data_IF_996735791267
#
_entry.id   IF_996735791267
#
_cell.length_a   1.000
_cell.length_b   1.000
_cell.length_c   1.000
_cell.angle_alpha   90.00
_cell.angle_beta   90.00
_cell.angle_gamma   90.00
#
_symmetry.space_group_name_H-M   'P 1'
#
loop_
_entity.id
_entity.type
_entity.pdbx_description
1 polymer ?
#
# COMPACT_ATOMS: atom_id res chain seq x y z
N UNK A 1 20.42 -65.53 4.87
CA UNK A 1 20.81 -63.91 4.86
C UNK A 1 19.44 -63.01 4.69
N UNK A 2 18.90 -62.71 5.62
CA UNK A 2 17.37 -61.64 5.96
C UNK A 2 17.58 -60.06 5.12
N UNK A 3 16.72 -59.60 4.18
CA UNK A 3 15.80 -58.55 4.39
C UNK A 3 14.82 -58.71 3.31
N UNK A 4 13.75 -58.85 3.77
CA UNK A 4 12.42 -58.80 3.25
C UNK A 4 11.69 -57.28 3.58
N UNK A 5 11.87 -56.37 2.65
CA UNK A 5 11.14 -54.82 2.71
C UNK A 5 9.99 -54.47 2.48
N UNK A 6 9.46 -54.83 4.10
CA UNK A 6 7.89 -53.99 3.87
C UNK A 6 7.59 -52.89 3.26
N UNK A 7 7.19 -52.55 2.43
CA UNK A 7 6.14 -51.46 1.70
C UNK A 7 5.62 -50.85 2.63
N UNK A 8 6.13 -49.41 3.99
CA UNK A 8 4.85 -48.72 4.97
C UNK A 8 3.98 -48.07 3.96
N UNK A 9 2.87 -48.57 3.69
CA UNK A 9 1.78 -47.54 3.24
C UNK A 9 1.48 -46.04 4.45
N UNK A 10 2.15 -45.55 3.69
CA UNK A 10 1.98 -43.65 4.25
C UNK A 10 0.63 -43.10 4.13
N UNK A 11 -0.70 -44.13 5.44
CA UNK A 11 -1.64 -43.38 5.48
C UNK A 11 -1.07 -42.59 6.74
N UNK A 12 -0.23 -41.49 6.71
CA UNK A 12 -0.18 -40.35 7.45
C UNK A 12 -1.22 -39.38 7.30
N UNK A 13 -1.98 -38.54 8.15
CA UNK A 13 -2.92 -37.89 8.02
C UNK A 13 -1.83 -36.27 7.15
N UNK A 14 -2.80 -35.66 6.12
CA UNK A 14 -2.18 -34.76 5.89
C UNK A 14 -2.21 -33.71 6.81
N UNK A 15 -1.12 -33.20 7.23
CA UNK A 15 -0.73 -31.93 8.04
C UNK A 15 -1.59 -30.99 8.05
N UNK A 16 -2.58 -30.74 8.97
CA UNK A 16 -3.41 -29.19 8.86
C UNK A 16 -1.59 -28.50 9.61
N UNK A 17 -1.75 -27.95 8.22
CA UNK A 17 -1.00 -27.06 8.00
C UNK A 17 -1.25 -25.40 9.14
N UNK A 18 -0.90 -25.04 10.13
CA UNK A 18 -1.59 -24.27 10.52
C UNK A 18 -1.43 -22.91 9.62
N UNK A 19 -1.86 -22.88 9.59
CA UNK A 19 -1.87 -21.62 7.91
C UNK A 19 -0.99 -20.18 8.20
N UNK A 20 -0.68 -20.09 9.48
CA UNK A 20 -0.28 -18.99 9.54
C UNK A 20 1.04 -18.36 8.76
N UNK A 21 1.72 -19.27 7.81
CA UNK A 21 2.29 -18.72 6.62
C UNK A 21 1.54 -18.04 5.75
N UNK A 22 0.37 -18.82 5.28
CA UNK A 22 -0.33 -18.19 4.52
C UNK A 22 -1.20 -16.46 5.00
N UNK A 23 -0.87 -16.74 6.29
CA UNK A 23 -1.55 -15.56 7.01
C UNK A 23 -0.75 -14.34 6.93
N UNK A 24 0.27 -15.01 7.20
CA UNK A 24 1.70 -13.76 7.06
C UNK A 24 2.10 -13.47 5.60
N UNK A 25 2.16 -14.38 4.73
CA UNK A 25 2.33 -14.01 3.22
C UNK A 25 1.21 -13.02 2.88
N UNK A 26 -0.40 -13.57 2.98
CA UNK A 26 -1.23 -12.34 2.76
C UNK A 26 -1.34 -10.96 3.75
N UNK A 27 -0.83 -10.71 5.00
CA UNK A 27 -0.79 -9.82 6.03
C UNK A 27 0.17 -8.68 5.14
N UNK A 28 1.34 -9.33 4.85
CA UNK A 28 2.92 -8.77 3.85
C UNK A 28 2.03 -8.39 2.36
N UNK A 29 1.21 -9.26 2.23
CA UNK A 29 1.28 -8.91 0.70
C UNK A 29 0.04 -7.72 0.84
N UNK A 30 -1.08 -8.34 1.37
CA UNK A 30 -2.52 -7.11 0.85
C UNK A 30 -2.46 -6.17 2.07
N UNK A 31 -1.67 -5.89 3.73
CA UNK A 31 -1.70 -5.30 4.52
C UNK A 31 -0.56 -3.68 3.90
N UNK A 32 0.40 -3.89 2.97
CA UNK A 32 0.36 -2.88 2.25
C UNK A 32 0.10 -2.40 1.00
N UNK A 33 -0.65 -3.03 0.36
CA UNK A 33 -1.76 -2.86 -0.30
C UNK A 33 -2.76 -1.46 0.25
N UNK A 34 -3.45 -2.49 1.57
CA UNK A 34 -4.20 -1.45 2.29
C UNK A 34 -3.49 -0.38 2.90
N UNK A 35 -2.59 -0.57 3.32
CA UNK A 35 -2.14 0.86 3.96
C UNK A 35 -1.94 1.97 2.71
N UNK A 36 -1.72 1.39 1.76
CA UNK A 36 -1.44 2.34 1.03
C UNK A 36 -2.51 3.19 0.11
N UNK A 37 -3.56 2.30 -0.36
CA UNK A 37 -4.89 2.62 -1.12
C UNK A 37 -5.96 3.21 0.50
N UNK A 38 -5.75 2.85 1.29
CA UNK A 38 -6.30 2.78 2.80
C UNK A 38 -6.36 4.17 3.15
N UNK A 39 -4.73 4.83 2.97
CA UNK A 39 -4.25 5.93 3.69
C UNK A 39 -4.77 7.06 2.31
N UNK A 40 -4.26 6.63 1.28
CA UNK A 40 -4.82 7.52 0.28
C UNK A 40 -6.26 8.34 0.56
N UNK A 41 -7.42 6.44 0.43
CA UNK A 41 -8.75 7.26 0.27
C UNK A 41 -9.15 7.94 1.95
N UNK A 42 -8.69 7.63 3.37
CA UNK A 42 -8.56 8.73 4.23
C UNK A 42 -8.30 9.85 3.72
N UNK A 43 -7.18 10.74 3.30
CA UNK A 43 -6.19 11.73 2.63
C UNK A 43 -7.60 12.19 1.92
N UNK A 44 -7.98 11.96 1.06
CA UNK A 44 -8.64 12.41 -0.40
C UNK A 44 -10.44 12.25 0.34
N UNK A 45 -11.16 12.05 1.02
CA UNK A 45 -12.08 11.94 1.98
C UNK A 45 -12.06 13.22 3.09
N UNK A 46 -10.83 13.33 3.37
CA UNK A 46 -10.43 14.57 4.61
C UNK A 46 -10.62 15.74 3.64
N UNK A 47 -10.38 15.55 2.40
CA UNK A 47 -10.35 17.19 1.58
C UNK A 47 -12.19 17.71 1.03
N UNK A 48 -12.87 16.11 1.29
CA UNK A 48 -14.37 16.47 0.85
C UNK A 48 -14.25 16.40 -0.72
N UNK A 49 -15.81 15.90 -1.36
CA UNK A 49 -16.24 15.20 -2.70
C UNK A 49 -16.17 16.48 -3.25
N UNK A 50 -15.42 17.40 -3.33
CA UNK A 50 -15.15 18.08 -4.73
C UNK A 50 -13.74 18.00 -5.71
N UNK A 51 -13.44 19.65 -6.12
CA UNK A 51 -12.80 19.81 -7.49
C UNK A 51 -11.21 18.92 -7.08
N UNK A 52 -10.75 19.11 -5.39
CA UNK A 52 -9.14 18.33 -5.57
C UNK A 52 -9.48 17.12 -5.35
N UNK A 53 -10.47 16.07 -5.21
CA UNK A 53 -10.58 15.08 -4.46
C UNK A 53 -9.56 13.80 -5.42
N UNK A 54 -10.06 13.62 -6.60
CA UNK A 54 -9.43 12.73 -7.37
C UNK A 54 -7.91 13.03 -7.67
N UNK A 55 -6.87 14.45 -7.33
CA UNK A 55 -6.12 14.97 -7.33
C UNK A 55 -5.42 14.31 -6.04
N UNK A 56 -6.36 14.87 -4.51
CA UNK A 56 -5.59 14.55 -3.51
C UNK A 56 -5.58 13.22 -3.39
N UNK A 57 -6.59 12.06 -3.79
CA UNK A 57 -6.74 10.73 -3.91
C UNK A 57 -4.90 10.16 -4.54
N UNK A 58 -4.86 10.88 -5.88
CA UNK A 58 -3.35 10.57 -6.56
C UNK A 58 -2.10 10.92 -5.58
N UNK A 59 -2.27 12.22 -5.20
CA UNK A 59 -1.20 12.74 -4.25
C UNK A 59 -0.91 11.50 -3.26
N UNK A 60 -2.01 11.51 -2.40
CA UNK A 60 -2.10 10.07 -1.56
C UNK A 60 -1.43 9.25 -2.15
N UNK A 61 -1.89 7.87 -3.14
CA UNK A 61 -1.54 6.95 -3.22
C UNK A 61 0.19 7.44 -3.74
N UNK A 62 0.40 7.95 -4.58
CA UNK A 62 2.11 8.44 -4.74
C UNK A 62 2.71 8.72 -3.55
N UNK A 63 2.67 9.15 -2.05
CA UNK A 63 2.94 9.47 -0.84
C UNK A 63 3.06 8.37 0.03
N UNK A 64 1.60 7.42 -0.12
CA UNK A 64 1.78 6.14 0.49
C UNK A 64 2.82 5.19 -0.52
N UNK A 65 2.80 5.14 -1.78
CA UNK A 65 3.77 4.21 -2.21
C UNK A 65 5.47 4.56 -2.02
N UNK A 66 5.43 6.29 -1.84
CA UNK A 66 6.75 6.43 -1.92
C UNK A 66 6.93 6.02 0.17
N UNK A 67 6.08 6.30 0.57
CA UNK A 67 6.19 5.82 2.06
C UNK A 67 6.81 4.35 1.78
N UNK A 68 6.29 3.45 1.16
CA UNK A 68 6.31 2.13 1.13
C UNK A 68 7.94 1.29 0.43
N UNK A 69 8.31 2.17 -0.39
CA UNK A 69 9.64 2.27 -1.14
C UNK A 69 10.34 2.40 -0.30
N UNK A 70 10.40 3.98 0.64
CA UNK A 70 11.59 3.96 1.37
C UNK A 70 11.85 3.98 2.75
N UNK A 71 10.89 3.69 3.13
CA UNK A 71 10.58 3.60 4.64
C UNK A 71 9.95 4.85 5.28
N UNK A 72 10.40 5.73 4.98
CA UNK A 72 10.54 7.22 5.27
C UNK A 72 8.93 8.12 4.93
N UNK A 73 8.66 8.64 5.65
CA UNK A 73 7.84 9.56 5.75
C UNK A 73 7.65 11.08 4.48
N UNK A 74 9.27 11.61 4.35
CA UNK A 74 9.70 12.89 3.97
C UNK A 74 9.44 12.67 2.15
N UNK A 75 9.59 11.68 1.41
CA UNK A 75 9.34 11.96 0.24
C UNK A 75 8.06 12.22 -0.45
N UNK A 76 7.06 11.63 0.65
CA UNK A 76 5.57 11.75 0.55
C UNK A 76 5.34 13.67 1.06
N UNK A 77 5.79 13.90 1.76
CA UNK A 77 5.82 15.15 2.37
C UNK A 77 6.52 16.17 1.08
N UNK A 78 7.25 15.62 0.83
CA UNK A 78 8.09 16.74 -0.30
C UNK A 78 7.16 16.56 -1.30
N UNK A 79 6.48 15.57 -2.14
CA UNK A 79 5.54 15.69 -3.22
C UNK A 79 4.27 16.31 -2.63
N UNK A 80 3.57 16.52 -2.09
CA UNK A 80 2.73 17.20 -1.09
C UNK A 80 3.11 18.62 -0.73
N UNK A 81 4.33 19.18 -0.38
CA UNK A 81 4.47 20.06 -0.41
C UNK A 81 5.18 21.19 -1.61
N UNK A 82 5.59 20.09 -3.28
CA UNK A 82 5.60 20.50 -4.08
C UNK A 82 4.52 20.92 -4.78
N UNK A 83 3.49 19.67 -4.78
CA UNK A 83 1.77 19.46 -5.11
C UNK A 83 1.74 20.87 -4.85
N UNK A 84 0.85 21.04 -3.99
CA UNK A 84 0.63 22.52 -3.23
C UNK A 84 1.17 23.66 -3.76
N UNK A 85 2.37 23.92 -3.69
CA UNK A 85 2.96 25.06 -4.18
C UNK A 85 2.75 25.91 -5.67
N UNK A 86 3.29 24.37 -6.59
CA UNK A 86 2.92 24.24 -7.95
C UNK A 86 0.96 24.88 -8.39
N UNK A 87 0.16 24.30 -7.48
CA UNK A 87 -0.91 24.68 -7.14
C UNK A 87 -1.49 26.03 -7.28
N UNK A 88 -0.82 26.49 -5.88
CA UNK A 88 -1.09 27.64 -5.93
C UNK A 88 -0.03 28.62 -6.55
N UNK A 89 1.02 28.54 -7.01
CA UNK A 89 1.41 29.44 -8.46
C UNK A 89 0.57 29.31 -9.75
N UNK A 90 -0.01 28.10 -9.82
CA UNK A 90 -0.89 28.35 -11.28
C UNK A 90 -2.03 28.90 -10.82
N UNK A 91 -3.15 28.83 -9.61
CA UNK A 91 -3.54 29.68 -9.45
C UNK A 91 -3.82 31.24 -9.10
N UNK A 92 -2.31 31.94 -9.08
CA UNK A 92 -1.97 33.04 -9.00
C UNK A 92 -1.92 33.71 -9.93
N UNK A 93 -1.61 33.19 -11.15
CA UNK A 93 -1.55 33.16 -12.74
C UNK A 93 -2.75 33.09 -13.17
N UNK A 94 -3.60 32.73 -12.25
CA UNK A 94 -4.69 32.74 -13.06
C UNK A 94 -5.65 33.99 -13.03
N UNK A 95 -5.12 33.95 -11.45
CA UNK A 95 -5.90 35.61 -10.78
C UNK A 95 -5.34 36.56 -11.21
N UNK A 96 -4.06 36.69 -12.16
CA UNK A 96 -3.56 38.09 -12.81
C UNK A 96 -2.76 38.12 -11.96
N UNK A 97 -2.51 37.76 -10.81
CA UNK A 97 -1.71 38.30 -9.55
C UNK A 97 0.02 38.03 -9.92
N UNK A 98 0.43 37.31 -10.81
CA UNK A 98 1.81 36.96 -11.68
C UNK A 98 0.93 36.87 -13.32
#
# INVERSE_FOLDING_TARGET
MSRSRSAATVTAGSPSRPGWGEIVVGLLRYGAVVGVVGSALVFALAHGLNAVFVTALVVGLVAGELRRRSGSVWPGVVTHVVHNAIAQVVALAFAGVL
#
